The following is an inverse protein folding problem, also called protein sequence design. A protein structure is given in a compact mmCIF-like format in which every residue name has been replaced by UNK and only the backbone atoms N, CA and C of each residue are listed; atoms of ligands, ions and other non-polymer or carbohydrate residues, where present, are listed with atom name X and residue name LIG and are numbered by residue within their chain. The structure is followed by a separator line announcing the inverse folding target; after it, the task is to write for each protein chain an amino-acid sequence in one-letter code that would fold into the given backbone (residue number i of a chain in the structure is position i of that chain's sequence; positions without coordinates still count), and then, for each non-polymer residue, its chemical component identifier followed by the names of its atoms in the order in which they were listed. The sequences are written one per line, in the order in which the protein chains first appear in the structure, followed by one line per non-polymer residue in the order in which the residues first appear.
data_IF_131537043383
#
_entry.id   IF_131537043383
#
_cell.length_a   1.000
_cell.length_b   1.000
_cell.length_c   1.000
_cell.angle_alpha   90.00
_cell.angle_beta   90.00
_cell.angle_gamma   90.00
#
_symmetry.space_group_name_H-M   'P 1'
#
loop_
_entity.id
_entity.type
_entity.pdbx_description
1 polymer ?
#
# COMPACT_ATOMS: atom_id res chain seq x y z
N UNK A 1 -2.05 -26.89 10.28
CA UNK A 1 -1.36 -25.65 10.77
C UNK A 1 -2.37 -24.66 10.62
N UNK A 2 -3.04 -23.75 11.55
CA UNK A 2 -3.66 -22.70 11.11
C UNK A 2 -2.67 -21.27 11.10
N UNK A 3 -3.52 -20.94 9.91
CA UNK A 3 -2.76 -19.67 9.18
C UNK A 3 -3.07 -18.30 10.13
N UNK A 4 -2.28 -17.82 10.73
CA UNK A 4 -1.95 -16.62 11.47
C UNK A 4 -2.71 -15.21 10.59
N UNK A 5 -3.83 -15.20 11.05
CA UNK A 5 -4.45 -14.07 10.82
C UNK A 5 -3.26 -12.79 10.60
N UNK A 6 -2.91 -12.50 9.35
CA UNK A 6 -2.76 -11.52 9.11
C UNK A 6 -2.43 -9.89 9.62
N UNK A 7 -1.90 -9.15 10.38
CA UNK A 7 -2.02 -8.16 10.72
C UNK A 7 -1.82 -6.89 9.88
N UNK A 8 -2.15 -5.62 10.31
CA UNK A 8 -2.23 -4.72 9.42
C UNK A 8 -0.70 -4.08 9.57
N UNK A 9 0.47 -4.26 10.60
CA UNK A 9 1.92 -4.66 10.42
C UNK A 9 2.57 -4.99 9.19
N UNK A 10 1.96 -6.86 8.81
CA UNK A 10 2.00 -7.71 7.59
C UNK A 10 1.63 -6.83 7.07
N UNK A 11 0.32 -6.37 6.65
CA UNK A 11 0.16 -6.07 5.18
C UNK A 11 0.79 -4.61 4.66
N UNK A 12 1.08 -3.30 5.76
CA UNK A 12 1.86 -2.54 5.76
C UNK A 12 3.57 -3.01 4.90
N UNK A 13 4.19 -3.62 5.70
CA UNK A 13 5.56 -3.90 5.51
C UNK A 13 5.67 -5.09 4.00
N UNK A 14 4.27 -5.66 3.51
CA UNK A 14 4.25 -6.32 2.81
C UNK A 14 4.13 -5.22 1.32
N UNK A 15 3.55 -3.80 1.44
CA UNK A 15 3.13 -2.96 0.66
C UNK A 15 4.47 -2.08 0.49
N UNK A 16 5.26 -2.03 1.56
CA UNK A 16 6.62 -1.33 1.46
C UNK A 16 7.70 -2.08 0.44
N UNK A 17 7.99 -3.39 0.85
CA UNK A 17 8.65 -4.47 0.19
C UNK A 17 8.17 -4.24 -1.62
N UNK A 18 7.07 -4.63 -1.74
CA UNK A 18 6.65 -4.48 -3.47
C UNK A 18 7.04 -2.71 -3.92
N UNK A 19 6.76 -1.99 -3.19
CA UNK A 19 7.13 -0.31 -3.62
C UNK A 19 8.58 -0.45 -3.77
N UNK A 20 9.28 -0.71 -2.71
CA UNK A 20 10.57 -1.06 -2.53
C UNK A 20 11.35 -1.33 -3.70
N UNK A 21 10.98 -2.32 -3.74
CA UNK A 21 11.87 -3.13 -5.25
C UNK A 21 11.08 -2.88 -6.29
N UNK A 22 9.85 -2.14 -6.90
CA UNK A 22 9.96 -1.78 -7.93
C UNK A 22 10.02 -0.54 -8.34
N UNK A 23 10.11 0.06 -7.43
CA UNK A 23 10.35 1.79 -7.58
C UNK A 23 10.91 2.96 -7.00
N UNK A 24 11.98 2.14 -6.04
CA UNK A 24 12.91 2.54 -5.10
C UNK A 24 12.52 3.29 -3.83
N UNK A 25 13.44 4.24 -3.58
CA UNK A 25 13.27 4.44 -1.99
C UNK A 25 12.20 5.02 -1.66
N UNK A 26 11.90 4.57 -0.36
CA UNK A 26 10.38 4.76 -0.18
C UNK A 26 10.49 5.40 1.51
N UNK A 27 9.98 6.31 1.64
CA UNK A 27 9.56 7.34 3.31
C UNK A 27 8.87 6.74 3.75
N UNK A 28 7.52 6.16 3.47
CA UNK A 28 6.96 5.48 4.50
C UNK A 28 5.39 4.51 3.68
N UNK A 29 5.55 3.65 4.37
CA UNK A 29 3.99 3.73 4.21
C UNK A 29 3.22 3.12 5.37
N UNK A 30 1.53 3.43 5.43
CA UNK A 30 0.75 3.55 6.38
C UNK A 30 -0.51 4.07 6.10
N UNK A 31 -1.04 3.49 7.38
CA UNK A 31 -2.50 3.45 7.58
C UNK A 31 -3.58 4.75 8.20
N UNK A 32 -4.17 6.05 8.37
CA UNK A 32 -4.96 6.98 8.65
C UNK A 32 -6.24 6.47 9.19
N UNK A 33 -7.04 6.59 9.90
CA UNK A 33 -8.33 7.11 9.46
C UNK A 33 -8.82 8.19 9.87
N UNK A 34 -9.42 9.21 8.60
CA UNK A 34 -10.06 10.52 8.39
C UNK A 34 -11.58 10.67 8.21
N UNK A 35 -11.74 11.90 9.37
CA UNK A 35 -13.13 11.58 9.98
C UNK A 35 -14.09 11.82 8.60
N UNK A 36 -13.61 12.19 7.22
CA UNK A 36 -14.63 12.14 5.90
C UNK A 36 -14.66 11.06 5.14
N UNK A 37 -13.67 10.53 4.87
CA UNK A 37 -13.17 9.45 4.03
C UNK A 37 -13.42 8.06 4.82
N UNK A 38 -13.19 8.11 5.85
CA UNK A 38 -12.58 6.96 6.57
C UNK A 38 -11.58 6.39 6.69
N UNK A 39 -10.72 4.86 6.25
CA UNK A 39 -9.46 4.89 6.39
C UNK A 39 -9.11 5.07 5.30
N UNK A 40 -7.55 5.58 5.75
CA UNK A 40 -6.37 5.46 3.52
C UNK A 40 -5.35 5.14 4.03
N UNK A 41 -5.03 4.55 3.36
CA UNK A 41 -3.96 4.12 3.07
C UNK A 41 -3.14 4.88 2.35
N UNK A 42 -1.31 4.89 2.78
CA UNK A 42 -1.16 5.68 1.55
C UNK A 42 0.96 5.23 1.44
N UNK A 43 1.18 4.87 0.22
CA UNK A 43 2.49 4.91 0.07
C UNK A 43 3.15 6.33 -0.24
N UNK A 44 4.16 6.75 0.13
CA UNK A 44 4.95 8.18 0.26
C UNK A 44 6.83 7.66 -0.11
N UNK A 45 7.16 8.46 -1.64
CA UNK A 45 8.58 7.72 -1.95
C UNK A 45 8.96 9.17 -1.82
N UNK A 46 10.57 8.84 -1.79
CA UNK A 46 11.77 9.73 -1.58
C UNK A 46 11.58 11.00 -2.36
N UNK A 47 11.11 10.67 -3.81
CA UNK A 47 11.47 11.35 -5.03
C UNK A 47 10.42 11.88 -5.89
N UNK A 48 10.74 11.95 -7.35
CA UNK A 48 9.34 12.52 -8.17
C UNK A 48 8.30 11.56 -8.00
N UNK A 49 7.89 10.38 -7.54
CA UNK A 49 6.90 9.36 -8.16
C UNK A 49 5.87 9.84 -6.91
N UNK A 50 4.69 10.39 -7.38
CA UNK A 50 3.57 10.40 -6.74
C UNK A 50 2.83 9.22 -5.76
N UNK A 51 2.76 10.30 -4.60
CA UNK A 51 2.12 9.57 -3.59
C UNK A 51 1.46 8.19 -3.92
N UNK A 52 1.04 7.19 -3.66
CA UNK A 52 0.14 6.23 -3.64
C UNK A 52 -1.04 6.31 -2.67
N UNK A 53 -2.04 6.45 -2.79
CA UNK A 53 -3.48 6.04 -1.83
C UNK A 53 -4.53 5.51 -2.10
N UNK A 54 -4.72 4.80 -1.14
CA UNK A 54 -6.18 4.05 -1.14
C UNK A 54 -7.10 4.32 0.04
N UNK A 55 -8.52 4.22 -0.32
CA UNK A 55 -9.32 4.08 0.97
C UNK A 55 -9.94 2.91 1.03
N UNK A 56 -10.97 2.85 2.40
CA UNK A 56 -11.64 1.74 1.93
C UNK A 56 -12.52 1.50 3.97
N UNK A 57 -13.52 1.12 3.84
CA UNK A 57 -14.59 1.49 4.94
C UNK A 57 -13.45 0.26 6.17
N UNK A 58 -12.44 -0.39 5.90
CA UNK A 58 -12.00 -0.67 7.04
C UNK A 58 -10.40 -0.65 6.97
N UNK A 59 -9.91 -1.00 7.54
CA UNK A 59 -8.29 -0.63 7.80
C UNK A 59 -7.33 -1.62 6.76
N UNK A 60 -8.10 -2.94 6.66
CA UNK A 60 -7.74 -3.92 6.13
C UNK A 60 -7.80 -3.95 4.43
N UNK A 61 -9.32 -2.93 4.10
CA UNK A 61 -9.68 -3.47 2.99
C UNK A 61 -8.81 -1.87 2.52
N UNK A 62 -8.26 -0.89 2.57
CA UNK A 62 -7.79 0.57 2.82
C UNK A 62 -6.41 0.03 2.05
N UNK A 63 -5.59 -1.05 2.96
CA UNK A 63 -4.55 -1.53 2.66
C UNK A 63 -4.55 -2.74 1.31
N UNK A 64 -5.72 -3.41 1.27
CA UNK A 64 -5.85 -4.60 0.35
C UNK A 64 -5.60 -3.65 -1.13
N UNK A 65 -6.48 -2.25 -0.96
CA UNK A 65 -6.67 -1.40 -2.43
C UNK A 65 -5.62 -1.22 -2.55
N UNK A 66 -4.64 -0.33 -1.75
CA UNK A 66 -3.64 -0.17 -1.95
C UNK A 66 -2.33 -1.01 -2.40
N UNK A 67 -2.57 -2.04 -1.88
CA UNK A 67 -1.40 -3.19 -2.32
C UNK A 67 -2.29 -3.43 -3.86
N UNK A 68 -3.22 -3.68 -4.20
CA UNK A 68 -3.75 -3.89 -5.49
C UNK A 68 -3.31 -2.27 -6.48
N UNK A 69 -3.30 -0.94 -6.11
CA UNK A 69 -2.90 -0.86 -6.79
C UNK A 69 -1.65 -0.58 -6.93
N UNK A 70 -0.66 -0.77 -6.20
CA UNK A 70 0.78 -0.81 -6.92
C UNK A 70 0.83 -2.20 -7.47
N UNK A 71 0.40 -3.61 -7.34
CA UNK A 71 0.22 -4.70 -9.08
C UNK A 71 -0.06 -4.30 -9.57
N UNK A 72 -1.02 -3.07 -9.85
CA UNK A 72 -1.53 -2.27 -11.29
C UNK A 72 -0.50 -1.82 -11.92
N UNK A 73 0.28 -1.20 -11.15
CA UNK A 73 1.04 -0.19 -11.74
C UNK A 73 1.94 -1.03 -12.35
N UNK A 74 2.65 -2.29 -11.22
CA UNK A 74 4.17 -3.06 -11.45
C UNK A 74 3.57 -3.73 -13.02
N UNK A 75 2.63 -4.37 -13.19
CA UNK A 75 1.89 -4.96 -14.27
C UNK A 75 2.13 -4.06 -15.80
N UNK A 76 1.49 -3.09 -15.08
CA UNK A 76 1.68 -2.37 -16.56
C UNK A 76 3.61 -1.42 -17.11
N UNK A 77 4.11 -1.67 -15.90
CA UNK A 77 5.36 -1.21 -16.39
C UNK A 77 5.93 -3.01 -17.31
N UNK A 78 6.05 -3.58 -16.29
CA UNK A 78 6.33 -5.43 -16.85
C UNK A 78 5.90 -5.70 -18.26
N UNK A 79 4.70 -4.97 -18.22
CA UNK A 79 4.13 -5.90 -19.70
C UNK A 79 4.80 -4.67 -21.30
N UNK A 80 5.32 -3.64 -21.03
CA UNK A 80 6.03 -3.10 -21.50
C UNK A 80 7.74 -3.41 -21.93
#
# INVERSE_FOLDING_TARGET
MSERKKTNTDRIKRIYDLCKVHFGDIRFVGIKYHKKIGWIAKAQFDGDFENLTADGATSVEALRNLKNRVKKIIKRYNAV
#
